data_IF_794601003877
#
_entry.id   IF_794601003877
#
_cell.length_a   1.000
_cell.length_b   1.000
_cell.length_c   1.000
_cell.angle_alpha   90.00
_cell.angle_beta   90.00
_cell.angle_gamma   90.00
#
_symmetry.space_group_name_H-M   'P 1'
#
loop_
_entity.id
_entity.type
_entity.pdbx_description
1 polymer ?
#
# COMPACT_ATOMS: atom_id res chain seq x y z
N UNK A 1 35.08 53.37 -25.61
CA UNK A 1 34.50 52.70 -24.48
C UNK A 1 32.97 52.27 -24.32
N UNK A 2 32.85 51.10 -24.06
CA UNK A 2 31.04 50.69 -23.46
C UNK A 2 31.06 49.27 -23.68
N UNK A 3 31.59 48.99 -22.33
CA UNK A 3 31.47 47.50 -22.20
C UNK A 3 30.10 47.58 -20.94
N UNK A 4 29.32 46.30 -22.33
CA UNK A 4 27.82 45.93 -21.15
C UNK A 4 28.24 44.48 -21.40
N UNK A 5 29.15 43.90 -20.68
CA UNK A 5 27.86 42.58 -20.14
C UNK A 5 28.38 42.72 -18.39
N UNK A 6 27.56 42.85 -17.46
CA UNK A 6 27.34 42.71 -16.08
C UNK A 6 25.84 42.55 -15.32
N UNK A 7 24.96 42.18 -16.61
CA UNK A 7 23.53 41.97 -15.70
C UNK A 7 23.07 40.44 -16.48
N UNK A 8 23.69 39.59 -17.02
CA UNK A 8 23.65 38.45 -17.74
C UNK A 8 23.64 37.18 -16.51
N UNK A 9 24.97 37.70 -15.65
CA UNK A 9 24.85 36.77 -14.70
C UNK A 9 24.23 36.86 -12.83
N UNK A 10 23.66 37.82 -12.68
CA UNK A 10 22.87 37.66 -12.13
C UNK A 10 21.20 36.64 -12.40
N UNK A 11 21.07 37.34 -13.54
CA UNK A 11 19.71 36.09 -14.08
C UNK A 11 19.88 35.04 -14.37
N UNK A 12 21.08 34.27 -14.58
CA UNK A 12 21.05 32.80 -14.41
C UNK A 12 21.35 32.32 -13.06
N UNK A 13 21.60 32.77 -12.46
CA UNK A 13 21.50 32.63 -11.06
C UNK A 13 20.05 32.37 -10.47
N UNK A 14 19.02 33.08 -10.40
CA UNK A 14 18.11 33.10 -10.23
C UNK A 14 16.77 31.98 -11.15
N UNK A 15 17.64 31.81 -11.94
CA UNK A 15 16.53 30.90 -13.01
C UNK A 15 17.03 29.35 -12.61
N UNK A 16 18.16 28.88 -11.59
CA UNK A 16 18.52 27.77 -11.27
C UNK A 16 17.52 27.75 -10.14
N UNK A 17 17.44 28.74 -9.05
CA UNK A 17 16.83 28.36 -8.20
C UNK A 17 15.09 28.16 -8.26
N UNK A 18 14.57 28.16 -9.31
CA UNK A 18 13.14 27.79 -9.64
C UNK A 18 13.40 26.51 -10.42
N UNK A 19 14.47 25.88 -9.94
CA UNK A 19 14.72 24.86 -10.72
C UNK A 19 13.30 24.04 -9.60
N UNK A 20 12.47 23.53 -9.99
CA UNK A 20 11.31 22.56 -8.86
C UNK A 20 11.70 21.18 -9.18
N UNK A 21 12.09 20.76 -8.16
CA UNK A 21 12.47 19.35 -7.92
C UNK A 21 11.01 18.77 -8.49
N UNK A 22 11.27 18.18 -9.24
CA UNK A 22 10.16 17.28 -9.28
C UNK A 22 9.90 16.06 -8.65
N UNK A 23 10.21 16.02 -7.30
CA UNK A 23 9.64 14.99 -6.57
C UNK A 23 8.56 14.47 -7.27
N UNK A 24 8.70 13.19 -7.67
CA UNK A 24 7.61 12.29 -7.81
C UNK A 24 6.50 12.18 -6.25
N UNK A 25 6.04 13.83 -6.48
CA UNK A 25 4.70 13.44 -5.44
C UNK A 25 4.14 11.73 -5.60
N UNK A 26 3.88 10.55 -4.75
CA UNK A 26 3.19 9.57 -4.84
C UNK A 26 1.95 10.47 -5.96
N UNK A 27 1.40 9.17 -6.79
CA UNK A 27 -0.07 9.40 -7.51
C UNK A 27 -1.06 9.89 -6.89
N UNK A 28 -1.56 11.47 -6.91
CA UNK A 28 -2.93 11.40 -6.02
C UNK A 28 -4.02 10.23 -5.52
N UNK A 29 -4.13 9.02 -6.50
CA UNK A 29 -5.34 8.25 -6.46
C UNK A 29 -4.52 7.01 -5.47
N UNK A 30 -3.56 7.10 -5.71
CA UNK A 30 -2.82 5.61 -5.07
C UNK A 30 -2.89 5.81 -3.39
N UNK A 31 -2.54 7.40 -3.00
CA UNK A 31 -2.47 7.87 -1.51
C UNK A 31 -4.34 7.72 -1.13
N UNK A 32 -5.06 8.19 -2.39
CA UNK A 32 -6.07 8.31 -1.45
C UNK A 32 -7.25 6.60 -1.52
N UNK A 33 -6.43 5.57 -2.30
CA UNK A 33 -7.55 4.24 -2.32
C UNK A 33 -6.95 3.72 -0.93
N UNK A 34 -5.67 4.04 -0.16
CA UNK A 34 -5.25 3.01 1.42
C UNK A 34 -5.76 4.44 2.03
N UNK A 35 -6.73 5.01 1.46
CA UNK A 35 -6.91 6.53 2.84
C UNK A 35 -8.20 5.78 3.61
N UNK A 36 -8.64 5.63 4.59
CA UNK A 36 -9.55 4.90 5.36
C UNK A 36 -10.82 5.80 6.06
N UNK A 37 -10.94 6.97 4.80
CA UNK A 37 -12.00 7.87 4.99
C UNK A 37 -12.98 7.29 4.33
N UNK A 38 -14.03 7.61 4.88
CA UNK A 38 -15.54 6.77 4.10
C UNK A 38 -15.98 7.79 2.76
N UNK A 39 -15.70 8.61 2.70
CA UNK A 39 -15.55 9.58 1.68
C UNK A 39 -14.71 9.18 0.58
N UNK A 40 -15.24 8.74 -0.54
CA UNK A 40 -14.49 8.14 -1.45
C UNK A 40 -14.53 9.23 -2.80
N UNK A 41 -13.39 9.54 -3.93
CA UNK A 41 -13.37 9.61 -5.24
C UNK A 41 -14.48 9.42 -6.18
N UNK A 42 -15.23 9.58 -6.72
CA UNK A 42 -15.96 8.67 -7.83
C UNK A 42 -15.36 7.99 -8.71
N UNK A 43 -15.44 6.78 -9.31
CA UNK A 43 -14.81 6.03 -10.61
C UNK A 43 -14.56 7.33 -11.23
N UNK A 44 -15.19 8.39 -11.90
CA UNK A 44 -15.28 9.20 -13.08
C UNK A 44 -13.77 9.67 -12.68
N UNK A 45 -13.42 10.10 -11.16
CA UNK A 45 -12.07 10.54 -11.26
C UNK A 45 -10.77 10.10 -11.49
N UNK A 46 -11.04 8.40 -11.44
CA UNK A 46 -10.05 7.59 -11.80
C UNK A 46 -9.92 7.20 -13.32
N UNK A 47 -11.11 7.28 -13.85
CA UNK A 47 -11.13 6.84 -15.29
C UNK A 47 -10.61 8.30 -16.17
N UNK A 48 -10.69 9.56 -15.75
CA UNK A 48 -9.93 10.91 -16.23
C UNK A 48 -8.58 10.73 -16.27
N UNK A 49 -7.98 9.82 -14.87
CA UNK A 49 -6.89 10.50 -14.43
C UNK A 49 -5.52 9.83 -16.44
N UNK A 50 -4.58 10.96 -16.05
CA UNK A 50 -3.81 10.52 -17.24
C UNK A 50 -2.65 9.41 -16.91
N UNK A 51 -2.71 9.04 -15.54
CA UNK A 51 -1.67 7.99 -15.11
C UNK A 51 -2.10 6.58 -15.07
N UNK A 52 -3.71 6.48 -15.43
CA UNK A 52 -4.11 5.47 -15.45
C UNK A 52 -5.08 4.62 -16.93
N UNK A 53 -5.25 3.62 -16.79
CA UNK A 53 -5.12 2.94 -18.22
C UNK A 53 -6.55 1.75 -17.82
N UNK A 54 -7.21 2.34 -19.06
CA UNK A 54 -8.40 1.18 -18.64
C UNK A 54 -7.69 -0.03 -19.81
N UNK A 55 -7.53 -1.36 -19.08
CA UNK A 55 -7.24 -2.28 -18.85
C UNK A 55 -7.88 -3.40 -18.71
N UNK A 56 -9.20 -3.36 -18.67
CA UNK A 56 -10.59 -4.92 -18.57
C UNK A 56 -10.53 -5.03 -19.80
N UNK A 57 -11.35 -5.80 -19.84
CA UNK A 57 -12.16 -6.77 -20.73
C UNK A 57 -13.23 -5.91 -20.91
N UNK A 58 -14.12 -5.22 -20.09
CA UNK A 58 -15.16 -4.00 -20.14
C UNK A 58 -14.50 -2.81 -19.74
N UNK A 59 -14.92 -1.86 -20.99
CA UNK A 59 -14.28 -0.30 -20.79
C UNK A 59 -15.32 -0.12 -19.27
N UNK A 60 -14.45 1.18 -18.96
CA UNK A 60 -14.41 1.34 -17.11
C UNK A 60 -14.48 0.58 -16.16
N UNK A 61 -14.21 -0.65 -16.07
CA UNK A 61 -14.38 -1.62 -15.43
C UNK A 61 -12.97 -1.91 -14.20
N UNK A 62 -11.81 -1.47 -15.25
CA UNK A 62 -10.72 -1.96 -14.58
C UNK A 62 -9.65 -1.00 -15.13
N UNK A 63 -8.73 -0.31 -14.02
CA UNK A 63 -7.73 0.49 -14.99
C UNK A 63 -6.24 0.14 -14.42
N UNK A 64 -5.33 0.14 -14.69
CA UNK A 64 -4.16 -0.44 -14.77
C UNK A 64 -3.37 1.05 -14.36
N UNK A 65 -2.08 1.41 -13.88
CA UNK A 65 -1.13 1.98 -13.72
C UNK A 65 0.28 1.62 -14.78
N UNK A 66 0.83 2.44 -15.64
CA UNK A 66 2.24 1.96 -15.64
C UNK A 66 3.12 2.11 -14.02
N UNK A 67 4.61 1.85 -14.30
CA UNK A 67 4.89 1.74 -13.07
C UNK A 67 5.11 3.27 -12.34
N UNK A 68 4.31 3.18 -11.77
CA UNK A 68 4.16 4.19 -10.21
C UNK A 68 4.95 3.70 -8.76
N UNK A 69 4.51 4.18 -7.75
CA UNK A 69 5.65 4.32 -6.55
C UNK A 69 4.68 4.32 -5.31
N UNK A 70 4.64 3.17 -4.58
CA UNK A 70 4.05 2.95 -3.09
C UNK A 70 4.99 3.22 -2.36
N UNK A 71 4.89 4.86 -1.79
CA UNK A 71 5.83 5.19 -0.65
C UNK A 71 7.48 5.26 -1.94
N UNK A 72 8.39 4.63 -1.71
CA UNK A 72 9.46 4.13 -2.20
C UNK A 72 9.47 2.77 -3.15
N UNK A 73 8.70 2.32 -3.47
CA UNK A 73 8.63 1.14 -3.54
C UNK A 73 7.66 1.14 -4.87
N UNK A 74 8.46 0.34 -6.05
CA UNK A 74 8.05 0.89 -7.58
C UNK A 74 7.06 -0.54 -7.55
N UNK A 75 5.76 -0.08 -8.11
CA UNK A 75 4.83 -1.15 -8.52
C UNK A 75 3.87 -1.11 -9.49
N UNK A 76 3.27 -2.06 -10.30
CA UNK A 76 2.06 -2.08 -11.45
C UNK A 76 1.09 -2.15 -10.21
N UNK A 77 -0.11 -0.78 -10.29
CA UNK A 77 -1.53 -1.56 -10.25
C UNK A 77 -2.47 -1.65 -10.59
N UNK A 78 -3.76 -2.36 -9.83
CA UNK A 78 -4.93 -2.58 -10.88
C UNK A 78 -5.84 -1.85 -9.47
N UNK A 79 -6.83 -1.32 -10.24
CA UNK A 79 -8.33 -0.73 -9.93
C UNK A 79 -9.30 -1.14 -10.14
N UNK A 80 -10.07 -2.02 -9.51
CA UNK A 80 -11.45 -2.61 -9.86
C UNK A 80 -12.63 -1.63 -9.43
N UNK A 81 -13.46 -1.37 -10.60
CA UNK A 81 -14.38 -0.10 -10.32
C UNK A 81 -15.48 -0.75 -10.35
N UNK A 82 -16.21 -0.70 -9.35
CA UNK A 82 -17.66 -1.32 -8.96
C UNK A 82 -18.86 0.15 -8.64
N UNK A 83 -19.54 0.13 -10.00
CA UNK A 83 -20.35 1.53 -9.25
C UNK A 83 -20.63 2.85 -9.68
N UNK A 84 -19.85 3.59 -8.67
CA UNK A 84 -19.46 4.91 -8.23
C UNK A 84 -18.17 5.14 -7.67
N UNK A 85 -17.24 4.03 -7.24
CA UNK A 85 -15.77 3.89 -6.39
C UNK A 85 -15.12 2.89 -6.62
N UNK A 86 -13.57 2.78 -6.54
CA UNK A 86 -12.72 2.02 -6.56
C UNK A 86 -13.48 0.95 -5.25
N UNK A 87 -13.39 -0.56 -5.74
CA UNK A 87 -14.09 -1.45 -5.07
C UNK A 87 -12.62 -2.25 -4.67
N UNK A 88 -11.80 -2.66 -5.48
CA UNK A 88 -10.84 -3.52 -5.43
C UNK A 88 -9.51 -2.84 -5.98
N UNK A 89 -8.29 -2.25 -4.74
CA UNK A 89 -7.15 -2.20 -5.72
C UNK A 89 -5.88 -3.28 -5.34
N UNK A 90 -5.21 -3.43 -6.43
CA UNK A 90 -4.48 -4.78 -6.59
C UNK A 90 -3.16 -3.92 -6.77
N UNK A 91 -1.78 -4.35 -5.95
CA UNK A 91 -0.90 -4.37 -6.99
C UNK A 91 0.23 -5.12 -6.54
N UNK A 92 1.37 -5.20 -7.73
CA UNK A 92 2.42 -6.29 -8.10
C UNK A 92 3.76 -5.28 -8.09
N UNK A 93 4.49 -6.10 -7.32
CA UNK A 93 6.27 -5.88 -7.19
C UNK A 93 7.01 -7.28 -7.38
N UNK A 94 8.35 -7.23 -7.33
CA UNK A 94 8.98 -8.58 -7.27
C UNK A 94 9.93 -8.65 -5.62
N UNK A 95 9.47 -9.58 -5.59
CA UNK A 95 10.04 -10.16 -4.36
C UNK A 95 11.29 -9.86 -4.27
N UNK A 96 12.15 -9.18 -2.54
CA UNK A 96 13.05 -9.07 -1.70
C UNK A 96 12.55 -9.14 -0.14
N UNK A 97 13.76 -9.80 0.48
CA UNK A 97 13.25 -9.53 1.91
C UNK A 97 13.28 -8.24 2.52
N UNK A 98 13.85 -6.98 1.64
CA UNK A 98 13.36 -5.66 1.73
C UNK A 98 12.17 -4.72 1.64
N UNK A 99 11.71 -5.23 0.21
CA UNK A 99 10.60 -5.28 -0.47
C UNK A 99 8.97 -5.60 0.65
N UNK A 100 9.12 -6.75 1.01
CA UNK A 100 8.50 -7.50 1.83
C UNK A 100 8.84 -6.61 3.18
N UNK A 101 9.84 -6.19 3.62
CA UNK A 101 9.70 -5.96 5.32
C UNK A 101 9.11 -4.40 4.76
N UNK A 102 9.56 -3.67 3.94
CA UNK A 102 9.02 -2.32 3.63
C UNK A 102 7.62 -2.30 3.59
N UNK A 103 7.27 -3.21 2.37
CA UNK A 103 5.38 -3.34 2.53
C UNK A 103 4.89 -3.57 3.83
N UNK A 104 4.93 -4.31 4.91
CA UNK A 104 4.61 -4.55 6.13
C UNK A 104 4.44 -3.25 6.78
N UNK A 105 5.75 -2.68 6.80
CA UNK A 105 5.74 -1.02 7.72
C UNK A 105 4.83 -0.32 6.65
N UNK A 106 4.82 0.12 5.61
CA UNK A 106 4.06 0.92 4.73
C UNK A 106 2.50 0.80 5.48
N UNK A 107 1.69 -0.80 5.15
CA UNK A 107 0.48 -1.25 5.90
C UNK A 107 0.26 -0.69 7.01
N UNK A 108 1.01 -0.83 8.27
CA UNK A 108 1.10 0.02 9.58
C UNK A 108 1.25 1.42 9.36
N UNK A 109 1.96 1.86 8.47
CA UNK A 109 1.67 3.57 8.31
C UNK A 109 0.66 3.94 7.87
N UNK A 110 -0.47 3.29 7.02
CA UNK A 110 -1.50 3.47 6.73
C UNK A 110 -2.54 3.02 7.71
N UNK A 111 -2.21 2.61 8.21
CA UNK A 111 -3.08 2.62 9.64
C UNK A 111 -3.44 0.78 9.86
N UNK A 112 -3.46 -0.01 9.06
CA UNK A 112 -3.35 -1.50 8.75
C UNK A 112 -2.61 -2.11 10.10
N UNK A 113 -3.34 -3.00 10.69
CA UNK A 113 -2.73 -3.99 11.60
C UNK A 113 -2.59 -5.45 11.27
N UNK A 114 -1.84 -6.38 11.51
CA UNK A 114 -1.67 -7.81 11.11
C UNK A 114 -2.31 -8.38 12.00
N UNK A 115 -3.44 -8.99 11.39
CA UNK A 115 -4.53 -9.91 11.89
C UNK A 115 -4.49 -11.43 12.38
N UNK A 116 -4.23 -11.66 10.77
CA UNK A 116 -3.06 -13.31 10.59
C UNK A 116 -2.29 -12.94 9.88
N UNK A 117 -0.83 -13.94 9.71
CA UNK A 117 -0.12 -14.26 8.88
C UNK A 117 0.23 -16.00 8.59
N UNK A 118 -0.14 -16.74 7.66
CA UNK A 118 0.06 -17.90 7.08
C UNK A 118 1.42 -18.19 6.44
N UNK A 119 2.64 -19.28 6.45
CA UNK A 119 3.73 -19.75 5.88
C UNK A 119 3.92 -20.65 5.70
N UNK A 120 3.56 -21.22 4.32
CA UNK A 120 3.02 -22.68 4.46
C UNK A 120 2.26 -23.16 4.64
N UNK A 121 2.12 -24.42 5.39
CA UNK A 121 1.13 -25.22 6.44
C UNK A 121 0.75 -24.49 7.54
N UNK A 122 1.86 -23.52 8.35
CA UNK A 122 1.84 -22.32 9.67
C UNK A 122 0.85 -21.49 9.19
N UNK A 123 -0.17 -21.75 10.71
CA UNK A 123 -0.72 -20.33 10.57
C UNK A 123 -0.34 -19.53 11.86
N UNK A 124 -0.49 -18.27 12.16
CA UNK A 124 -0.38 -17.50 13.29
C UNK A 124 -1.65 -16.34 13.40
N UNK A 125 -2.83 -16.64 13.80
CA UNK A 125 -3.79 -15.79 13.56
C UNK A 125 -3.64 -14.82 15.42
N UNK A 126 -2.96 -13.59 14.89
CA UNK A 126 -2.65 -12.54 16.09
C UNK A 126 -3.99 -12.12 16.51
N UNK A 127 -5.19 -12.14 15.93
CA UNK A 127 -6.27 -12.02 16.64
C UNK A 127 -6.45 -12.31 17.58
N UNK A 128 -6.64 -13.71 17.55
CA UNK A 128 -6.12 -14.95 18.89
C UNK A 128 -5.72 -14.72 19.63
N UNK A 129 -4.62 -14.61 19.44
CA UNK A 129 -3.47 -14.51 20.07
C UNK A 129 -3.48 -13.26 21.60
N UNK A 130 -4.13 -12.58 20.68
CA UNK A 130 -4.80 -11.12 21.30
C UNK A 130 -5.34 -11.01 22.59
N UNK A 131 -6.96 -11.63 21.92
CA UNK A 131 -8.01 -12.31 22.92
C UNK A 131 -7.41 -12.68 23.90
N UNK A 132 -7.20 -13.81 23.77
CA UNK A 132 -6.51 -14.80 24.87
C UNK A 132 -5.69 -14.53 25.58
N UNK A 133 -4.62 -13.43 25.51
CA UNK A 133 -3.76 -12.71 26.13
C UNK A 133 -4.61 -11.57 27.03
N UNK A 134 -5.72 -10.85 26.35
CA UNK A 134 -6.79 -9.96 27.12
C UNK A 134 -7.57 -11.51 28.32
N UNK A 135 -7.80 -12.05 28.09
CA UNK A 135 -8.41 -13.01 28.99
C UNK A 135 -7.62 -12.97 30.25
N UNK A 136 -6.53 -13.74 29.68
CA UNK A 136 -5.38 -14.55 30.86
C UNK A 136 -4.82 -13.41 31.29
N UNK A 137 -4.56 -12.00 31.00
CA UNK A 137 -4.25 -11.06 31.84
C UNK A 137 -2.35 -11.14 31.49
N UNK A 138 -2.33 -11.58 30.74
CA UNK A 138 -1.04 -11.91 30.17
C UNK A 138 -0.61 -10.37 29.13
N UNK A 139 0.48 -9.99 29.34
CA UNK A 139 1.15 -8.31 28.37
C UNK A 139 1.30 -9.45 27.07
N UNK A 140 0.55 -7.91 25.89
CA UNK A 140 0.97 -8.08 24.18
C UNK A 140 2.05 -8.65 24.31
N UNK A 141 3.64 -8.13 24.83
CA UNK A 141 4.74 -8.06 24.28
C UNK A 141 5.40 -9.57 24.23
N UNK A 142 4.56 -10.58 24.95
CA UNK A 142 4.38 -11.81 24.86
C UNK A 142 4.30 -12.66 23.62
N UNK A 143 3.10 -12.08 22.66
CA UNK A 143 2.67 -12.19 21.52
C UNK A 143 2.86 -11.44 20.36
N UNK A 144 3.92 -10.23 20.77
CA UNK A 144 4.42 -9.56 19.80
C UNK A 144 6.05 -10.63 19.44
N UNK A 145 6.35 -11.20 20.63
CA UNK A 145 8.04 -12.34 20.64
C UNK A 145 7.80 -13.44 20.10
N UNK A 146 6.27 -14.01 20.22
CA UNK A 146 5.93 -15.21 19.77
C UNK A 146 5.87 -15.28 18.30
N UNK A 147 5.15 -13.66 18.03
CA UNK A 147 4.56 -13.44 16.26
C UNK A 147 6.46 -13.26 15.44
N UNK A 148 7.04 -12.79 16.04
CA UNK A 148 8.32 -12.36 15.41
C UNK A 148 9.21 -13.68 15.51
N UNK A 149 9.38 -14.69 16.61
CA UNK A 149 9.75 -16.05 16.37
C UNK A 149 9.06 -17.15 15.49
N UNK A 150 7.72 -16.96 15.28
CA UNK A 150 6.44 -17.73 14.06
C UNK A 150 7.58 -17.16 12.85
N UNK A 151 7.84 -15.58 12.44
CA UNK A 151 8.42 -15.23 11.42
C UNK A 151 9.43 -15.68 10.63
N UNK A 152 10.23 -15.72 11.69
CA UNK A 152 11.74 -16.26 11.46
C UNK A 152 12.21 -17.32 11.56
N UNK A 153 11.09 -18.58 11.65
CA UNK A 153 11.37 -19.87 12.03
C UNK A 153 11.40 -20.06 10.81
N UNK A 154 11.81 -21.99 10.30
CA UNK A 154 11.79 -22.14 9.66
C UNK A 154 10.96 -22.89 8.61
N UNK A 155 9.87 -22.64 7.87
CA UNK A 155 8.72 -22.86 7.80
C UNK A 155 8.62 -24.17 6.11
N UNK A 156 10.03 -23.78 5.61
CA UNK A 156 10.27 -25.00 4.02
C UNK A 156 9.32 -24.59 3.22
N UNK A 157 8.68 -23.28 2.92
CA UNK A 157 7.98 -22.74 2.24
C UNK A 157 8.61 -21.34 1.76
N UNK A 158 8.31 -20.60 0.80
CA UNK A 158 8.33 -19.42 0.34
C UNK A 158 7.09 -18.91 -0.17
N UNK A 159 6.04 -19.09 0.23
CA UNK A 159 4.45 -18.92 0.19
C UNK A 159 4.20 -18.60 1.41
N UNK A 160 3.61 -17.35 1.63
CA UNK A 160 3.24 -16.32 2.70
C UNK A 160 2.44 -15.82 1.98
N UNK A 161 1.18 -15.67 3.23
CA UNK A 161 -0.09 -15.34 3.14
C UNK A 161 -0.12 -13.74 4.70
N UNK A 162 -0.61 -13.05 4.38
CA UNK A 162 -1.08 -12.34 5.86
C UNK A 162 -2.34 -11.52 5.60
N UNK A 163 -3.00 -11.57 6.23
CA UNK A 163 -4.53 -10.34 6.62
C UNK A 163 -4.29 -9.44 7.23
N UNK A 164 -4.29 -8.07 6.82
CA UNK A 164 -4.39 -6.91 7.61
C UNK A 164 -5.84 -6.45 7.41
N UNK A 165 -6.00 -5.64 9.35
CA UNK A 165 -7.50 -4.83 9.16
C UNK A 165 -7.00 -3.81 9.84
N UNK A 166 -7.74 -2.61 9.12
CA UNK A 166 -8.03 -1.80 10.59
C UNK A 166 -8.98 -1.59 11.70
N UNK A 167 -7.96 -1.52 12.80
CA UNK A 167 -7.83 -1.80 14.13
C UNK A 167 -9.69 -0.74 14.47
N UNK A 168 -10.06 -0.97 15.29
CA UNK A 168 -11.51 -0.69 16.01
C UNK A 168 -12.75 0.08 15.00
N UNK A 169 -12.43 -0.30 14.16
CA UNK A 169 -14.11 -0.07 13.45
C UNK A 169 -15.00 -0.85 13.87
N UNK A 170 -15.71 0.03 14.40
CA UNK A 170 -16.98 -0.31 15.29
C UNK A 170 -18.36 0.19 14.68
N UNK A 171 -18.38 -0.35 13.40
CA UNK A 171 -19.75 0.36 12.41
C UNK A 171 -20.00 -0.85 11.85
N UNK A 172 -21.32 -2.01 12.46
CA UNK A 172 -21.54 -2.90 11.98
C UNK A 172 -22.70 -3.15 10.49
N UNK A 173 -22.52 -1.56 9.61
CA UNK A 173 -23.03 -1.78 8.45
C UNK A 173 -22.13 -1.30 7.09
N UNK A 174 -21.01 -1.10 7.52
CA UNK A 174 -19.87 -1.14 6.53
C UNK A 174 -18.90 -2.37 6.78
N UNK A 175 -18.84 -2.80 5.87
CA UNK A 175 -17.25 -3.92 5.97
C UNK A 175 -16.04 -3.10 5.90
N UNK A 176 -15.41 -3.25 6.83
CA UNK A 176 -14.04 -2.64 6.91
C UNK A 176 -12.95 -3.13 5.59
N UNK A 177 -12.27 -1.76 5.35
CA UNK A 177 -11.06 -2.29 4.41
C UNK A 177 -9.61 -3.37 5.54
N UNK A 178 -9.92 -4.03 4.42
CA UNK A 178 -8.61 -5.27 4.66
C UNK A 178 -7.86 -5.57 3.45
N UNK A 179 -6.73 -5.92 3.92
CA UNK A 179 -5.18 -5.82 2.96
C UNK A 179 -4.91 -7.62 2.84
N UNK A 180 -4.63 -8.14 1.83
CA UNK A 180 -4.30 -9.27 1.81
C UNK A 180 -2.44 -9.04 0.98
N UNK A 181 -1.68 -9.59 2.03
CA UNK A 181 -0.47 -9.01 1.37
C UNK A 181 0.33 -10.85 0.98
N UNK A 182 0.08 -10.98 -0.28
CA UNK A 182 0.93 -12.44 -0.32
C UNK A 182 2.31 -12.20 -1.19
N UNK A 183 3.09 -13.21 -1.22
CA UNK A 183 4.29 -14.12 -1.71
C UNK A 183 4.19 -15.37 -2.14
N UNK A 184 4.31 -15.60 -3.15
CA UNK A 184 5.08 -16.98 -4.26
C UNK A 184 6.47 -17.08 -3.54
N UNK A 185 6.95 -16.41 -3.50
CA UNK A 185 8.93 -16.71 -3.57
C UNK A 185 9.11 -15.28 -4.44
N UNK A 186 8.58 -15.23 -5.43
CA UNK A 186 9.24 -14.37 -6.62
C UNK A 186 8.31 -12.95 -6.90
N UNK A 187 7.38 -12.88 -6.28
CA UNK A 187 6.54 -11.53 -6.22
C UNK A 187 6.08 -11.47 -5.29
N UNK A 188 5.57 -9.93 -4.86
CA UNK A 188 4.53 -9.63 -3.41
C UNK A 188 3.23 -9.14 -4.60
N UNK A 189 1.71 -9.85 -4.40
CA UNK A 189 0.71 -9.31 -4.34
C UNK A 189 0.03 -8.40 -3.57
N UNK A 190 -0.16 -7.21 -3.42
CA UNK A 190 -0.99 -6.73 -1.95
C UNK A 190 -2.46 -6.53 -3.08
N UNK A 191 -3.73 -6.98 -1.92
CA UNK A 191 -4.92 -6.47 -2.65
C UNK A 191 -5.76 -6.07 -1.35
N UNK A 192 -6.31 -5.05 -1.66
CA UNK A 192 -6.76 -3.84 -0.97
C UNK A 192 -8.09 -3.96 -1.33
N UNK A 193 -8.97 -4.79 -0.29
CA UNK A 193 -10.62 -4.92 -0.36
C UNK A 193 -11.37 -3.90 0.67
N UNK A 194 -12.33 -3.06 0.01
CA UNK A 194 -12.89 -2.39 0.60
C UNK A 194 -14.26 -2.74 1.06
N UNK A 195 -15.24 -3.97 0.78
CA UNK A 195 -15.96 -4.65 1.06
C UNK A 195 -16.34 -5.38 1.45
#
# INVERSE_FOLDING_TARGET
MRTFPVLILPLLLVLNAIAFSAQATESWWLRTVFNTSSAQPSSQNYINDIDLMDCGDIEGTLLCSDLTQYYDLDVYVELELEDSSVETVRFNLPYSNLSYTKLQAYLRQDGFALSSIRIGEDEFDVMAQLEQARNEGVGFDKIDKQLIEFINAPHGSSEQLSIWNVPNVSSPSSASPWVQLHSDGDHLTVELNRF
#
